data_IF_711492563915
#
_entry.id   IF_711492563915
#
_cell.length_a   1.000
_cell.length_b   1.000
_cell.length_c   1.000
_cell.angle_alpha   90.00
_cell.angle_beta   90.00
_cell.angle_gamma   90.00
#
_symmetry.space_group_name_H-M   'P 1'
#
loop_
_entity.id
_entity.type
_entity.pdbx_description
1 polymer ?
#
# COMPACT_ATOMS: atom_id res chain seq x y z
N UNK A 1 5.32 0.59 56.95
CA UNK A 1 4.58 0.34 56.04
C UNK A 1 4.86 0.01 54.52
N UNK A 2 6.45 0.46 53.59
CA UNK A 2 6.53 0.53 53.19
C UNK A 2 5.98 -0.01 51.91
N UNK A 3 5.42 0.94 50.44
CA UNK A 3 5.06 0.55 49.62
C UNK A 3 5.61 0.91 48.40
N UNK A 4 7.12 0.19 48.57
CA UNK A 4 7.67 0.40 47.22
C UNK A 4 7.22 0.22 46.06
N UNK A 5 6.59 1.19 44.96
CA UNK A 5 5.79 1.38 43.68
C UNK A 5 7.05 0.85 42.24
N UNK A 6 7.03 -0.49 42.62
CA UNK A 6 7.94 -1.30 41.15
C UNK A 6 7.46 -0.28 40.03
N UNK A 7 8.23 0.79 40.03
CA UNK A 7 8.50 1.55 38.69
C UNK A 7 9.03 0.46 37.48
N UNK A 8 7.89 -0.72 36.60
CA UNK A 8 8.52 -1.72 35.71
C UNK A 8 9.14 -0.40 34.79
N UNK A 9 10.23 -0.53 34.79
CA UNK A 9 11.11 0.15 33.41
C UNK A 9 11.07 -0.68 32.31
N UNK A 10 9.98 -0.71 31.38
CA UNK A 10 9.97 -1.25 30.61
C UNK A 10 11.05 -0.70 29.37
N UNK A 11 11.84 -1.97 29.27
CA UNK A 11 13.19 -2.06 28.94
C UNK A 11 13.25 -1.56 27.18
N UNK A 12 13.37 -0.40 26.63
CA UNK A 12 13.05 0.19 25.57
C UNK A 12 14.23 -0.51 24.71
N UNK A 13 13.46 -1.35 23.52
CA UNK A 13 14.32 -2.41 22.72
C UNK A 13 15.25 -1.62 21.63
N UNK A 14 16.50 -1.89 20.66
CA UNK A 14 16.37 -1.44 19.85
C UNK A 14 15.44 -0.93 18.70
N UNK A 15 14.78 -1.85 18.45
CA UNK A 15 13.55 -2.22 17.49
C UNK A 15 12.55 -1.35 18.10
N UNK A 16 12.33 -0.95 19.34
CA UNK A 16 10.91 0.06 19.82
C UNK A 16 11.98 1.61 19.33
N UNK A 17 13.25 1.76 19.60
CA UNK A 17 13.47 3.16 18.87
C UNK A 17 13.29 3.49 17.56
N UNK A 18 13.91 2.43 16.88
CA UNK A 18 13.68 2.42 15.36
C UNK A 18 12.31 2.55 15.02
N UNK A 19 11.07 2.28 15.55
CA UNK A 19 9.68 2.34 14.95
C UNK A 19 8.78 3.44 15.80
N UNK A 20 9.89 4.22 16.43
CA UNK A 20 9.45 5.17 17.02
C UNK A 20 9.58 6.64 16.44
N UNK A 21 11.09 6.36 15.22
CA UNK A 21 11.25 7.04 14.18
C UNK A 21 9.98 7.23 13.46
N UNK A 22 8.76 6.38 13.42
CA UNK A 22 7.46 6.25 12.46
C UNK A 22 6.09 6.53 13.55
N UNK A 23 5.34 7.48 12.86
CA UNK A 23 4.20 7.47 13.72
C UNK A 23 3.65 6.34 13.38
N UNK A 24 2.82 5.93 14.42
CA UNK A 24 2.15 4.67 15.01
C UNK A 24 0.73 4.55 13.46
N UNK A 25 0.43 6.08 13.58
CA UNK A 25 -0.54 6.13 12.46
C UNK A 25 0.18 5.44 11.29
N UNK A 26 1.61 6.04 10.81
CA UNK A 26 2.24 5.63 9.30
C UNK A 26 2.61 4.39 9.32
N UNK A 27 3.06 3.33 10.70
CA UNK A 27 2.94 2.33 10.59
C UNK A 27 1.70 1.38 10.23
N UNK A 28 0.77 1.75 11.13
CA UNK A 28 -0.45 0.84 10.41
C UNK A 28 -0.60 0.73 9.01
N UNK A 29 -0.37 2.14 8.64
CA UNK A 29 -0.79 2.39 6.86
C UNK A 29 0.22 1.38 5.95
N UNK A 30 1.54 1.76 6.69
CA UNK A 30 2.34 0.40 6.11
C UNK A 30 2.05 -1.10 6.02
N UNK A 31 1.50 -1.50 7.36
CA UNK A 31 0.94 -2.73 7.78
C UNK A 31 -0.16 -3.14 6.72
N UNK A 32 -1.14 -1.99 6.78
CA UNK A 32 -2.32 -2.57 5.70
C UNK A 32 -1.65 -2.48 4.06
N UNK A 33 -0.66 -1.51 3.87
CA UNK A 33 0.11 -1.58 2.78
C UNK A 33 0.86 -3.22 2.59
N UNK A 34 1.42 -3.48 3.42
CA UNK A 34 2.13 -5.06 3.15
C UNK A 34 0.84 -6.20 3.38
N UNK A 35 -0.41 -5.61 4.19
CA UNK A 35 -1.42 -6.77 3.75
C UNK A 35 -2.14 -6.99 2.61
N UNK A 36 -2.06 -6.15 1.62
CA UNK A 36 -2.65 -6.13 0.51
C UNK A 36 -1.60 -6.83 -0.88
N UNK A 37 -0.22 -6.56 -0.11
CA UNK A 37 0.83 -7.12 -0.98
C UNK A 37 0.48 -8.59 -0.63
N UNK A 38 0.86 -9.14 0.69
CA UNK A 38 0.59 -10.41 0.89
C UNK A 38 -1.01 -11.08 0.10
N UNK A 39 -2.07 -10.19 0.19
CA UNK A 39 -3.22 -10.62 -0.30
C UNK A 39 -3.01 -11.01 -1.68
N UNK A 40 -2.19 -10.29 -2.67
CA UNK A 40 -2.39 -10.52 -3.89
C UNK A 40 -1.56 -11.42 -4.40
N UNK A 41 -0.46 -11.64 -3.16
CA UNK A 41 0.95 -12.93 -3.61
C UNK A 41 -0.03 -13.80 -3.79
N UNK A 42 -0.89 -14.21 -2.74
CA UNK A 42 -1.45 -15.46 -2.82
C UNK A 42 -2.95 -15.89 -3.76
N UNK A 43 -3.37 -14.70 -3.90
CA UNK A 43 -4.49 -14.78 -5.54
C UNK A 43 -3.76 -14.73 -6.29
N UNK A 44 -2.29 -14.23 -6.63
CA UNK A 44 -2.00 -14.64 -7.84
C UNK A 44 -0.83 -15.03 -8.12
N UNK A 45 -0.48 -16.29 -7.17
CA UNK A 45 1.27 -17.17 -7.11
C UNK A 45 0.74 -18.34 -6.67
N UNK A 46 -0.79 -18.69 -6.19
CA UNK A 46 -1.62 -19.92 -5.68
C UNK A 46 -0.43 -21.00 -5.41
N UNK A 47 -0.23 -21.83 -5.39
CA UNK A 47 0.76 -23.09 -5.08
C UNK A 47 2.10 -22.19 -4.88
N UNK A 48 2.55 -21.17 -5.74
CA UNK A 48 4.34 -20.89 -5.39
C UNK A 48 3.66 -19.68 -4.16
N UNK A 49 2.64 -19.22 -3.53
CA UNK A 49 2.82 -18.24 -2.72
C UNK A 49 3.28 -18.24 -1.53
N UNK A 50 4.02 -19.58 -0.78
CA UNK A 50 3.92 -19.93 0.41
C UNK A 50 5.73 -19.21 0.32
N UNK A 51 6.62 -19.37 -0.51
CA UNK A 51 7.82 -19.21 -0.90
C UNK A 51 7.96 -17.66 -1.11
N UNK A 52 7.01 -16.88 -1.16
CA UNK A 52 7.09 -15.24 -1.05
C UNK A 52 7.19 -14.76 0.40
N UNK A 53 6.63 -16.11 1.41
CA UNK A 53 6.83 -15.53 2.83
C UNK A 53 8.04 -15.69 4.03
N UNK A 54 8.14 -15.37 4.80
CA UNK A 54 9.44 -15.73 5.66
C UNK A 54 8.94 -16.50 6.60
N UNK A 55 9.65 -16.77 7.68
CA UNK A 55 9.26 -17.78 8.84
C UNK A 55 8.50 -16.92 9.74
N UNK A 56 8.31 -15.69 9.52
CA UNK A 56 7.75 -14.66 10.80
C UNK A 56 6.22 -14.28 9.80
N UNK A 57 6.40 -14.72 8.71
CA UNK A 57 5.11 -14.76 7.90
C UNK A 57 4.64 -13.15 7.22
N UNK A 58 6.00 -11.99 7.08
CA UNK A 58 6.29 -11.00 6.25
C UNK A 58 6.75 -11.50 4.85
N UNK A 59 6.77 -10.76 4.09
CA UNK A 59 6.79 -10.95 2.45
C UNK A 59 8.18 -11.15 2.67
N UNK A 60 9.20 -12.07 2.18
CA UNK A 60 10.21 -12.32 1.82
C UNK A 60 10.81 -11.57 0.89
N UNK A 61 12.09 -11.05 1.56
CA UNK A 61 12.62 -9.67 -0.04
C UNK A 61 13.53 -10.64 -0.85
N UNK A 62 14.00 -11.41 -0.21
CA UNK A 62 14.80 -12.17 -1.53
C UNK A 62 13.63 -12.91 -2.72
N UNK A 63 12.42 -13.62 -2.31
CA UNK A 63 11.92 -13.73 -3.52
C UNK A 63 11.27 -12.75 -3.92
N UNK A 64 10.68 -11.90 -3.40
CA UNK A 64 9.78 -10.78 -3.42
C UNK A 64 10.50 -9.69 -4.50
N UNK A 65 10.71 -9.60 -5.70
CA UNK A 65 11.73 -8.91 -6.56
C UNK A 65 11.09 -7.72 -6.79
N UNK A 66 11.68 -6.66 -7.43
CA UNK A 66 11.43 -5.86 -7.88
C UNK A 66 10.15 -5.84 -9.74
N UNK A 67 10.12 -6.95 -9.99
CA UNK A 67 9.23 -7.12 -11.03
C UNK A 67 8.14 -7.71 -10.41
N UNK A 68 7.77 -8.29 -9.52
CA UNK A 68 6.50 -9.05 -8.59
C UNK A 68 6.27 -7.66 -8.11
N UNK A 69 6.96 -6.57 -7.46
CA UNK A 69 6.37 -5.74 -7.02
C UNK A 69 5.59 -4.62 -8.36
N UNK A 70 5.99 -4.65 -9.50
CA UNK A 70 5.93 -3.71 -10.62
C UNK A 70 4.45 -4.56 -11.31
N UNK A 71 4.73 -5.87 -11.13
CA UNK A 71 3.32 -6.46 -11.27
C UNK A 71 1.91 -6.24 -11.08
N UNK A 72 2.25 -6.04 -9.06
CA UNK A 72 1.34 -5.70 -7.95
C UNK A 72 0.71 -4.32 -8.39
N UNK A 73 1.58 -3.39 -8.70
CA UNK A 73 1.58 -2.12 -9.09
C UNK A 73 0.34 -2.23 -10.57
N UNK A 74 0.93 -2.56 -11.27
CA UNK A 74 0.03 -2.71 -12.76
C UNK A 74 -1.37 -3.36 -12.48
N UNK A 75 -1.48 -4.29 -11.49
CA UNK A 75 -2.87 -4.58 -11.16
C UNK A 75 -3.84 -3.62 -9.99
N UNK A 76 -2.82 -3.08 -8.93
CA UNK A 76 -3.70 -2.11 -8.18
C UNK A 76 -4.24 -0.61 -9.47
N UNK A 77 -3.19 -0.23 -9.87
CA UNK A 77 -3.27 0.66 -10.67
C UNK A 77 -4.77 0.94 -11.22
N UNK A 78 -5.54 0.07 -11.45
CA UNK A 78 -6.50 0.02 -12.28
C UNK A 78 -7.79 0.58 -11.33
N UNK A 79 -7.15 -0.23 -9.94
CA UNK A 79 -8.68 -0.08 -8.86
C UNK A 79 -7.94 1.41 -8.27
N UNK A 80 -6.57 1.87 -8.46
CA UNK A 80 -6.09 2.62 -7.05
C UNK A 80 -5.52 3.74 -7.60
N UNK A 81 -5.90 5.44 -7.12
CA UNK A 81 -4.96 6.52 -7.52
C UNK A 81 -3.36 6.38 -7.05
N UNK A 82 -2.21 7.28 -8.04
CA UNK A 82 -1.13 7.27 -7.83
C UNK A 82 -0.34 7.29 -6.41
N UNK A 83 -1.58 8.06 -5.25
CA UNK A 83 -1.15 8.39 -3.73
C UNK A 83 -0.71 7.11 -3.39
N UNK A 84 -1.92 6.25 -3.43
CA UNK A 84 -2.37 5.24 -2.76
C UNK A 84 -0.94 4.08 -3.11
N UNK A 85 -0.64 3.91 -4.21
CA UNK A 85 0.47 3.20 -4.98
C UNK A 85 2.12 4.05 -4.74
N UNK A 86 2.06 4.93 -4.03
CA UNK A 86 3.32 5.36 -3.59
C UNK A 86 3.45 5.28 -1.92
N UNK A 87 2.03 4.75 -1.45
CA UNK A 87 1.91 4.72 0.04
C UNK A 87 2.41 2.73 -0.13
N UNK A 88 2.40 1.89 -1.33
CA UNK A 88 2.76 0.70 -1.13
C UNK A 88 4.51 0.75 -1.41
N UNK A 89 4.87 1.71 -2.12
CA UNK A 89 6.47 2.01 -2.41
C UNK A 89 7.15 1.97 -0.91
N UNK A 90 6.02 3.37 -0.35
CA UNK A 90 6.79 3.63 0.95
C UNK A 90 7.02 2.42 2.24
N UNK A 91 5.53 1.42 2.06
CA UNK A 91 5.60 0.82 2.69
C UNK A 91 6.28 -0.73 2.52
N UNK A 92 6.98 -0.45 0.71
CA UNK A 92 8.24 -2.04 0.77
C UNK A 92 9.43 -0.96 1.28
N UNK A 93 10.03 0.18 1.44
CA UNK A 93 11.03 0.44 1.75
C UNK A 93 11.02 0.22 3.28
N UNK A 94 9.96 0.76 3.84
CA UNK A 94 9.97 0.16 5.41
C UNK A 94 10.28 -0.86 5.33
N UNK A 95 9.74 -2.15 4.72
CA UNK A 95 9.65 -3.88 5.34
C UNK A 95 11.56 -4.00 5.15
N UNK A 96 12.04 -3.38 3.91
CA UNK A 96 13.62 -3.09 4.01
C UNK A 96 14.41 -2.71 5.00
N UNK A 97 14.04 -1.83 5.41
CA UNK A 97 14.50 -1.40 6.56
C UNK A 97 14.24 -2.63 7.95
N UNK A 98 12.96 -2.59 8.02
CA UNK A 98 12.79 -3.28 9.51
C UNK A 98 13.23 -4.93 9.56
N UNK A 99 13.51 -5.10 8.23
CA UNK A 99 14.49 -6.70 8.22
C UNK A 99 15.90 -6.63 7.90
N UNK A 100 16.15 -5.57 8.17
CA UNK A 100 17.89 -4.51 7.90
C UNK A 100 18.34 -5.63 6.70
N UNK A 101 17.45 -5.33 5.27
CA UNK A 101 17.90 -5.81 4.06
C UNK A 101 18.50 -4.44 3.16
N UNK A 102 19.37 -4.35 3.02
CA UNK A 102 19.88 -2.81 1.92
C UNK A 102 19.05 -3.14 0.88
N UNK A 103 18.56 -1.89 0.89
CA UNK A 103 17.71 -1.52 -0.41
C UNK A 103 18.45 -1.55 -1.64
N UNK A 104 17.93 -2.40 -2.71
CA UNK A 104 18.29 -2.71 -4.26
C UNK A 104 18.96 -1.05 -4.98
N UNK A 105 20.23 -0.76 -5.32
CA UNK A 105 20.39 0.75 -5.53
C UNK A 105 19.69 0.50 -7.04
N UNK A 106 19.23 -0.25 -7.75
CA UNK A 106 18.29 0.13 -8.77
C UNK A 106 17.19 0.56 -8.31
N UNK A 107 16.62 0.39 -7.53
CA UNK A 107 14.99 0.60 -6.42
C UNK A 107 14.84 2.01 -7.06
N UNK A 108 15.27 2.77 -6.42
CA UNK A 108 14.72 3.91 -6.15
C UNK A 108 14.65 4.63 -7.91
N UNK A 109 15.81 4.23 -8.73
CA UNK A 109 15.90 4.37 -10.72
C UNK A 109 14.48 4.32 -11.23
N UNK A 110 14.46 2.58 -10.95
CA UNK A 110 13.15 2.12 -11.47
C UNK A 110 11.88 2.85 -11.21
N UNK A 111 11.59 2.61 -9.52
CA UNK A 111 10.82 3.55 -9.00
C UNK A 111 10.54 4.97 -9.42
N UNK A 112 11.27 5.62 -9.79
CA UNK A 112 11.20 6.91 -10.32
C UNK A 112 10.89 7.03 -11.75
N UNK A 113 11.06 6.06 -12.32
CA UNK A 113 10.91 6.44 -14.00
C UNK A 113 9.36 5.56 -13.56
N UNK A 114 8.88 4.60 -12.89
CA UNK A 114 7.84 3.56 -13.29
C UNK A 114 6.62 5.07 -12.52
N UNK A 115 6.99 5.73 -11.73
CA UNK A 115 5.90 6.58 -10.85
C UNK A 115 5.66 8.08 -11.70
N UNK A 116 6.86 8.52 -12.49
CA UNK A 116 6.56 9.78 -13.27
C UNK A 116 5.86 8.93 -14.73
N UNK A 117 6.17 7.86 -15.35
CA UNK A 117 5.22 7.35 -16.38
C UNK A 117 3.86 6.95 -15.89
N UNK A 118 3.59 6.88 -14.84
CA UNK A 118 1.94 6.87 -13.99
C UNK A 118 1.63 8.46 -13.59
N UNK A 119 1.92 9.06 -13.22
CA UNK A 119 1.77 10.35 -13.22
C UNK A 119 1.26 11.12 -14.66
N UNK A 120 2.23 10.69 -15.84
CA UNK A 120 1.99 11.46 -17.15
C UNK A 120 0.90 10.86 -17.44
N UNK A 121 0.79 9.33 -17.06
CA UNK A 121 -0.71 8.87 -17.97
C UNK A 121 -1.78 9.33 -17.31
N UNK A 122 -1.97 9.22 -15.73
CA UNK A 122 -2.79 9.84 -15.00
C UNK A 122 -3.06 11.16 -15.58
N UNK A 123 -2.20 12.47 -16.10
CA UNK A 123 -2.86 13.62 -16.53
C UNK A 123 -3.26 13.23 -17.80
N UNK A 124 -2.64 12.49 -18.70
CA UNK A 124 -2.91 12.31 -20.31
C UNK A 124 -4.83 11.96 -19.95
N UNK A 125 -5.03 10.79 -19.10
CA UNK A 125 -6.29 10.74 -19.46
C UNK A 125 -7.32 11.80 -18.18
N UNK A 126 -6.43 12.53 -17.57
CA UNK A 126 -7.58 14.02 -17.23
C UNK A 126 -7.46 14.87 -18.46
N UNK A 127 -6.79 15.16 -19.21
CA UNK A 127 -6.57 15.79 -20.01
C UNK A 127 -7.43 15.61 -21.50
N UNK A 128 -8.17 14.22 -21.71
CA UNK A 128 -8.44 13.45 -22.66
C UNK A 128 -10.12 13.27 -22.64
N UNK A 129 -10.51 14.24 -21.58
CA UNK A 129 -11.49 14.56 -21.40
C UNK A 129 -12.99 13.11 -20.59
N UNK A 130 -11.52 12.60 -19.95
CA UNK A 130 -12.35 11.40 -19.07
C UNK A 130 -13.06 11.43 -18.12
N UNK A 131 -14.18 11.02 -17.67
CA UNK A 131 -14.92 11.80 -16.74
C UNK A 131 -14.38 11.43 -15.82
N UNK A 132 -14.42 12.15 -14.52
CA UNK A 132 -13.42 11.89 -13.45
C UNK A 132 -14.72 10.75 -12.31
N UNK A 133 -14.69 9.53 -12.61
CA UNK A 133 -15.39 8.69 -11.75
C UNK A 133 -15.61 9.01 -10.41
N UNK A 134 -14.79 9.92 -9.67
CA UNK A 134 -15.30 10.11 -8.27
C UNK A 134 -15.91 11.45 -8.79
N UNK A 135 -17.51 11.29 -9.11
CA UNK A 135 -18.37 12.38 -8.97
C UNK A 135 -19.23 11.28 -9.09
N UNK A 136 -20.89 11.66 -8.15
CA UNK A 136 -21.90 10.68 -7.89
C UNK A 136 -22.44 11.01 -9.34
N UNK A 137 -22.74 9.94 -10.41
CA UNK A 137 -23.23 9.87 -11.47
C UNK A 137 -24.91 10.70 -11.59
N UNK A 138 -24.70 11.85 -11.88
CA UNK A 138 -25.56 13.01 -12.24
C UNK A 138 -27.35 12.42 -12.54
N UNK A 139 -28.10 12.16 -11.58
CA UNK A 139 -28.99 11.31 -11.32
C UNK A 139 -30.02 12.21 -12.88
N UNK A 140 -30.29 11.25 -13.96
CA UNK A 140 -30.39 11.95 -15.24
C UNK A 140 -32.13 12.12 -14.64
N UNK A 141 -32.23 13.03 -15.02
CA UNK A 141 -33.47 13.81 -15.00
C UNK A 141 -34.98 12.91 -15.80
N UNK A 142 -35.06 11.75 -16.15
CA UNK A 142 -36.04 10.80 -16.85
C UNK A 142 -35.78 9.93 -15.50
N UNK A 143 -35.13 9.33 -14.87
CA UNK A 143 -35.01 8.94 -13.55
C UNK A 143 -35.47 9.59 -12.34
N UNK A 144 -35.01 10.62 -12.23
CA UNK A 144 -35.64 11.75 -11.08
C UNK A 144 -37.50 11.70 -11.59
N UNK A 145 -37.80 11.96 -12.73
CA UNK A 145 -39.07 11.84 -12.88
C UNK A 145 -40.35 10.10 -13.12
N UNK A 146 -39.03 9.31 -13.21
CA UNK A 146 -40.33 8.12 -12.98
C UNK A 146 -39.79 7.70 -11.26
N UNK A 147 -39.06 8.03 -10.74
CA UNK A 147 -39.12 7.76 -8.96
C UNK A 147 -40.12 8.80 -8.40
N UNK A 148 -40.61 10.17 -9.38
CA UNK A 148 -41.59 10.86 -8.45
C UNK A 148 -42.54 10.39 -9.02
N UNK A 149 -42.95 9.89 -9.89
CA UNK A 149 -44.46 9.39 -10.74
C UNK A 149 -44.02 7.88 -9.75
N UNK A 150 -43.28 7.11 -9.27
CA UNK A 150 -43.63 6.07 -8.63
C UNK A 150 -43.81 6.06 -6.82
N UNK A 151 -43.77 6.88 -6.54
CA UNK A 151 -43.88 7.48 -4.93
C UNK A 151 -45.64 8.11 -4.96
N UNK A 152 -46.31 8.42 -5.38
CA UNK A 152 -47.59 8.82 -5.65
C UNK A 152 -48.34 7.68 -6.13
#
# INVERSE_FOLDING_TARGET
>A
MDGEGAAETLEVTAKDVRDACISVKTQQSYRSSLRAMSKWIRDTKMEQAPTFFDPSGNIDLDRFTLDEFDSFLMEKRKTVGVSTLNGYRSALKDLYRRQDVPLPNTFEKKMATLFSGLKRMQATKYQSGAPKESGKEPLPYSLYQQLCKATL
#
